data_IF_874325498931
#
_entry.id   IF_874325498931
#
_cell.length_a   1.000
_cell.length_b   1.000
_cell.length_c   1.000
_cell.angle_alpha   90.00
_cell.angle_beta   90.00
_cell.angle_gamma   90.00
#
_symmetry.space_group_name_H-M   'P 1'
#
loop_
_entity.id
_entity.type
_entity.pdbx_description
1 polymer ?
#
# COMPACT_ATOMS: atom_id res chain seq x y z
N UNK A 1 -9.09 -23.55 12.26
CA UNK A 1 -9.79 -22.06 12.35
C UNK A 1 -10.05 -21.03 11.26
N UNK A 2 -9.01 -21.89 10.60
CA UNK A 2 -9.05 -20.57 9.23
C UNK A 2 -10.09 -20.97 8.31
N UNK A 3 -10.92 -21.73 8.08
CA UNK A 3 -11.60 -22.51 7.03
C UNK A 3 -12.77 -21.43 6.70
N UNK A 4 -13.58 -20.50 8.10
CA UNK A 4 -14.58 -20.32 7.99
C UNK A 4 -14.33 -19.09 6.88
N UNK A 5 -13.06 -18.08 7.61
CA UNK A 5 -13.10 -16.70 6.37
C UNK A 5 -13.17 -17.25 5.02
N UNK A 6 -12.26 -18.07 4.86
CA UNK A 6 -11.71 -18.96 3.81
C UNK A 6 -12.99 -19.17 2.97
N UNK A 7 -14.02 -19.99 3.43
CA UNK A 7 -15.24 -20.50 3.13
C UNK A 7 -16.42 -19.08 2.94
N UNK A 8 -16.39 -18.24 3.78
CA UNK A 8 -17.63 -17.18 4.00
C UNK A 8 -17.22 -16.64 2.53
N UNK A 9 -15.80 -15.97 2.21
CA UNK A 9 -14.85 -15.26 0.87
C UNK A 9 -15.57 -15.80 0.13
N UNK A 10 -15.24 -17.39 -0.28
CA UNK A 10 -15.37 -18.33 -1.74
C UNK A 10 -16.69 -18.24 -1.89
N UNK A 11 -17.61 -18.34 -0.35
CA UNK A 11 -19.02 -18.38 -1.07
C UNK A 11 -19.32 -17.06 -1.02
N UNK A 12 -19.20 -15.88 -0.74
CA UNK A 12 -19.87 -14.70 -1.06
C UNK A 12 -19.15 -14.77 -2.67
N UNK A 13 -18.41 -14.71 -3.17
CA UNK A 13 -17.27 -14.73 -4.57
C UNK A 13 -18.17 -15.54 -5.19
N UNK A 14 -18.05 -16.91 -5.24
CA UNK A 14 -19.23 -17.66 -6.04
C UNK A 14 -20.27 -17.53 -6.43
N UNK A 15 -21.42 -16.87 -5.28
CA UNK A 15 -22.31 -17.12 -4.56
C UNK A 15 -23.31 -15.58 -5.80
N UNK A 16 -22.20 -14.82 -5.40
CA UNK A 16 -22.74 -13.44 -5.60
C UNK A 16 -21.61 -12.50 -6.90
N UNK A 17 -21.19 -13.57 -7.50
CA UNK A 17 -19.75 -13.22 -8.59
C UNK A 17 -19.29 -12.25 -8.89
N UNK A 18 -20.05 -11.16 -9.71
CA UNK A 18 -19.67 -9.66 -9.99
C UNK A 18 -19.77 -8.83 -9.05
N UNK A 19 -20.95 -9.18 -8.20
CA UNK A 19 -21.51 -8.15 -6.88
C UNK A 19 -20.29 -8.46 -5.60
N UNK A 20 -19.89 -9.79 -5.52
CA UNK A 20 -19.06 -10.01 -4.49
C UNK A 20 -17.51 -9.46 -4.71
N UNK A 21 -17.20 -9.78 -5.84
CA UNK A 21 -15.68 -9.37 -6.62
C UNK A 21 -15.75 -7.73 -6.70
N UNK A 22 -16.97 -7.22 -6.54
CA UNK A 22 -16.80 -5.41 -6.20
C UNK A 22 -16.75 -5.56 -5.00
N UNK A 23 -17.56 -5.82 -4.34
CA UNK A 23 -17.58 -5.84 -2.91
C UNK A 23 -15.90 -5.95 -2.14
N UNK A 24 -15.36 -7.04 -2.50
CA UNK A 24 -14.07 -7.25 -2.17
C UNK A 24 -13.66 -6.14 -2.91
N UNK A 25 -13.43 -5.67 -3.64
CA UNK A 25 -12.21 -4.79 -4.74
C UNK A 25 -12.77 -3.00 -3.73
N UNK A 26 -13.76 -3.53 -3.64
CA UNK A 26 -14.44 -1.86 -3.27
C UNK A 26 -13.36 -1.80 -1.32
N UNK A 27 -13.87 -3.23 -0.47
CA UNK A 27 -13.11 -3.24 0.94
C UNK A 27 -11.62 -3.53 0.99
N UNK A 28 -10.97 -3.54 -0.34
CA UNK A 28 -9.46 -4.11 -0.06
C UNK A 28 -8.85 -2.78 0.45
N UNK A 29 -8.76 -1.53 -0.18
CA UNK A 29 -8.11 -0.57 -0.12
C UNK A 29 -8.43 -0.23 1.67
N UNK A 30 -9.80 -0.03 2.03
CA UNK A 30 -9.82 -0.03 2.93
C UNK A 30 -9.22 -0.67 4.13
N UNK A 31 -9.02 -2.36 4.16
CA UNK A 31 -8.51 -3.25 4.15
C UNK A 31 -7.03 -3.08 4.78
N UNK A 32 -6.35 -2.73 3.58
CA UNK A 32 -5.24 -2.33 3.68
C UNK A 32 -4.91 -1.19 4.68
N UNK A 33 -5.12 -0.22 4.94
CA UNK A 33 -5.08 0.86 5.97
C UNK A 33 -5.08 0.32 7.22
N UNK A 34 -5.50 -0.37 7.57
CA UNK A 34 -5.87 -1.69 9.10
C UNK A 34 -4.84 -2.32 8.97
N UNK A 35 -4.04 -2.93 7.67
CA UNK A 35 -2.65 -3.60 7.91
C UNK A 35 -3.25 -5.10 7.75
N UNK A 36 -4.58 -5.45 8.01
CA UNK A 36 -5.39 -6.64 7.98
C UNK A 36 -5.11 -7.58 6.88
N UNK A 37 -4.36 -7.05 5.74
CA UNK A 37 -4.59 -8.03 4.60
C UNK A 37 -3.00 -8.16 4.31
N UNK A 38 -2.50 -8.25 5.47
CA UNK A 38 -1.25 -9.11 5.69
C UNK A 38 -1.40 -10.47 6.29
N UNK A 39 -3.00 -10.79 6.29
CA UNK A 39 -3.25 -11.71 6.70
C UNK A 39 -4.11 -12.60 5.51
N UNK A 40 -4.36 -12.27 4.28
CA UNK A 40 -5.07 -12.40 3.12
C UNK A 40 -3.70 -13.78 2.55
N UNK A 41 -2.43 -13.70 2.75
CA UNK A 41 -1.96 -14.97 2.18
C UNK A 41 -2.08 -16.25 3.02
N UNK A 42 -2.82 -16.27 4.00
CA UNK A 42 -3.23 -17.28 5.28
C UNK A 42 -4.85 -17.90 4.90
N UNK A 43 -5.31 -17.16 4.11
CA UNK A 43 -6.38 -17.73 2.97
C UNK A 43 -6.20 -18.00 1.83
N UNK A 44 -5.37 -17.35 0.63
CA UNK A 44 -4.77 -17.43 -0.47
C UNK A 44 -4.22 -18.84 -0.20
N UNK A 45 -3.48 -19.27 0.34
CA UNK A 45 -2.84 -20.31 0.11
C UNK A 45 -3.27 -21.71 0.39
N UNK A 46 -4.41 -21.58 0.98
CA UNK A 46 -5.93 -22.73 0.61
C UNK A 46 -6.01 -23.00 -0.24
N UNK A 47 -6.39 -21.55 -0.90
CA UNK A 47 -7.20 -21.80 -2.49
C UNK A 47 -6.47 -22.42 -3.58
N UNK A 48 -5.10 -21.86 -3.32
CA UNK A 48 -4.45 -22.45 -4.46
C UNK A 48 -4.01 -23.74 -3.95
N UNK A 49 -3.78 -24.21 -3.15
CA UNK A 49 -3.38 -26.02 -2.61
C UNK A 49 -4.70 -26.48 -3.52
N UNK A 50 -6.19 -25.89 -3.61
CA UNK A 50 -6.98 -26.77 -4.02
C UNK A 50 -6.85 -26.74 -5.73
N UNK A 51 -5.60 -25.88 -5.94
CA UNK A 51 -5.78 -26.35 -7.67
C UNK A 51 -5.33 -27.61 -8.10
N UNK A 52 -4.45 -28.37 -7.30
CA UNK A 52 -3.96 -30.08 -7.39
C UNK A 52 -5.20 -30.97 -7.12
N UNK A 53 -6.28 -30.34 -6.76
CA UNK A 53 -7.56 -31.10 -6.81
C UNK A 53 -8.57 -30.22 -7.05
N UNK A 54 -8.67 -29.82 -8.26
CA UNK A 54 -9.11 -29.13 -9.55
C UNK A 54 -9.84 -27.87 -9.13
N UNK A 55 -9.71 -26.98 -7.99
CA UNK A 55 -9.99 -25.71 -7.88
C UNK A 55 -9.22 -24.76 -8.50
N UNK A 56 -10.25 -23.72 -8.57
CA UNK A 56 -9.57 -22.71 -9.36
C UNK A 56 -8.20 -21.81 -8.97
N UNK A 57 -8.01 -21.99 -8.16
CA UNK A 57 -7.19 -20.99 -7.54
C UNK A 57 -7.55 -19.83 -6.44
N UNK A 58 -6.87 -19.13 -6.28
CA UNK A 58 -7.31 -17.38 -5.72
C UNK A 58 -7.40 -16.32 -6.28
N UNK A 59 -9.17 -16.10 -5.80
CA UNK A 59 -9.30 -14.67 -6.50
C UNK A 59 -8.92 -13.93 -6.25
N UNK A 60 -8.15 -13.52 -4.61
CA UNK A 60 -8.29 -12.52 -3.73
C UNK A 60 -7.07 -11.85 -4.80
N UNK A 61 -5.85 -12.38 -4.86
CA UNK A 61 -4.79 -11.94 -5.49
C UNK A 61 -5.18 -10.88 -6.51
N UNK A 62 -5.78 -11.53 -7.56
CA UNK A 62 -6.16 -10.60 -8.66
C UNK A 62 -7.03 -9.32 -8.72
N UNK A 63 -8.06 -9.17 -8.02
CA UNK A 63 -8.94 -8.51 -7.12
C UNK A 63 -8.08 -7.21 -6.19
N UNK A 64 -7.02 -7.70 -5.34
CA UNK A 64 -6.07 -7.02 -4.54
C UNK A 64 -5.10 -6.13 -5.62
N UNK A 65 -4.59 -6.66 -6.44
CA UNK A 65 -3.88 -6.24 -7.54
C UNK A 65 -4.77 -5.12 -8.24
N UNK A 66 -5.72 -4.99 -8.65
CA UNK A 66 -6.83 -3.96 -8.88
C UNK A 66 -6.75 -2.93 -8.42
N UNK A 67 -6.80 -3.14 -6.51
CA UNK A 67 -7.06 -2.18 -5.99
C UNK A 67 -5.77 -1.23 -5.99
N UNK A 68 -4.58 -2.26 -5.92
CA UNK A 68 -3.43 -1.47 -5.43
C UNK A 68 -3.00 -0.68 -6.79
N UNK A 69 -3.36 -1.02 -8.34
CA UNK A 69 -3.47 -0.07 -9.09
C UNK A 69 -4.05 0.94 -9.90
N UNK A 70 -5.98 0.77 -8.81
CA UNK A 70 -6.16 2.13 -8.77
C UNK A 70 -6.17 3.00 -8.29
N UNK A 71 -5.27 3.02 -6.74
CA UNK A 71 -4.75 3.52 -5.79
C UNK A 71 -3.35 4.25 -6.35
N UNK A 72 -2.55 3.54 -7.04
CA UNK A 72 -1.34 3.93 -7.16
C UNK A 72 -1.38 4.80 -8.71
N UNK A 73 -2.38 4.49 -9.45
CA UNK A 73 -2.97 5.38 -10.70
C UNK A 73 -3.43 6.23 -10.36
N UNK A 74 -4.45 6.69 -8.97
CA UNK A 74 -5.17 8.15 -8.57
C UNK A 74 -4.01 8.67 -7.67
N UNK A 75 -3.07 8.83 -7.18
CA UNK A 75 -1.85 9.15 -6.58
C UNK A 75 -1.20 9.63 -7.94
N UNK A 76 -0.96 8.93 -9.03
CA UNK A 76 -0.50 9.27 -9.55
C UNK A 76 -0.39 10.72 -10.47
N UNK A 77 -2.01 10.40 -10.79
CA UNK A 77 -2.55 11.93 -10.99
C UNK A 77 -2.32 12.68 -10.38
N UNK A 78 -2.40 12.70 -9.03
CA UNK A 78 -1.84 13.70 -8.21
C UNK A 78 -0.54 14.56 -8.50
N UNK A 79 0.22 13.52 -8.54
CA UNK A 79 1.44 13.91 -9.27
C UNK A 79 1.75 15.24 -9.88
N UNK A 80 0.74 15.02 -11.01
CA UNK A 80 0.80 15.91 -12.06
C UNK A 80 0.45 17.15 -11.64
N UNK A 81 -0.54 17.20 -10.61
CA UNK A 81 -1.21 18.45 -10.42
C UNK A 81 -0.59 18.98 -8.91
N UNK A 82 0.02 18.22 -8.32
CA UNK A 82 0.56 18.94 -7.33
C UNK A 82 2.14 19.97 -7.41
N UNK A 83 1.71 21.03 -6.54
CA UNK A 83 3.34 21.86 -6.40
C UNK A 83 3.84 21.21 -5.25
N UNK A 84 3.52 20.46 -4.72
CA UNK A 84 4.35 19.48 -3.40
C UNK A 84 5.40 18.96 -3.96
N UNK A 85 6.64 19.10 -3.93
CA UNK A 85 7.37 18.09 -4.10
C UNK A 85 7.55 16.76 -3.12
N UNK A 86 7.57 17.14 -2.07
CA UNK A 86 7.43 15.47 -1.68
C UNK A 86 6.19 14.39 -2.05
N UNK A 87 4.74 15.62 -1.93
CA UNK A 87 4.08 14.31 -2.81
C UNK A 87 4.13 14.09 -3.86
N UNK A 88 4.76 14.79 -4.90
CA UNK A 88 5.25 13.96 -6.43
C UNK A 88 6.17 13.11 -5.84
N UNK A 89 7.10 12.98 -4.95
CA UNK A 89 8.17 11.60 -4.82
C UNK A 89 7.23 10.88 -4.23
N UNK A 90 6.32 11.10 -3.04
CA UNK A 90 5.73 10.21 -2.92
C UNK A 90 4.68 9.92 -3.90
N UNK A 91 4.12 9.93 -4.72
CA UNK A 91 3.13 9.84 -5.66
C UNK A 91 3.77 8.82 -7.19
N UNK A 92 5.26 9.24 -7.33
CA UNK A 92 6.22 8.93 -8.47
C UNK A 92 6.31 7.77 -8.17
N UNK A 93 6.28 7.04 -6.98
CA UNK A 93 6.99 5.66 -6.31
C UNK A 93 5.68 4.50 -7.28
N UNK A 94 5.44 4.78 -8.11
CA UNK A 94 4.45 3.81 -9.08
C UNK A 94 5.20 2.19 -8.91
N UNK A 95 3.97 1.40 -8.26
CA UNK A 95 4.33 0.03 -7.26
C UNK A 95 4.57 0.09 -6.14
N UNK A 96 4.89 0.82 -4.96
CA UNK A 96 4.55 0.92 -3.57
C UNK A 96 3.30 1.35 -3.47
N UNK A 97 2.71 0.85 -3.06
CA UNK A 97 1.01 0.79 -2.72
C UNK A 97 0.83 1.93 -1.33
N UNK A 98 1.78 1.70 -0.41
CA UNK A 98 1.75 1.99 0.73
C UNK A 98 2.19 3.14 0.82
N UNK A 99 2.90 4.00 0.29
CA UNK A 99 3.09 5.24 0.04
C UNK A 99 2.33 6.00 -0.54
N UNK A 100 1.53 5.43 -1.07
CA UNK A 100 0.84 6.29 -2.43
C UNK A 100 -0.18 6.72 -1.82
N UNK A 101 -0.98 5.24 -0.92
CA UNK A 101 -1.91 5.44 0.21
C UNK A 101 -1.77 6.30 0.94
N UNK A 102 -1.19 6.45 1.90
CA UNK A 102 -0.74 7.10 3.54
C UNK A 102 0.01 8.17 2.99
N UNK A 103 0.51 8.45 2.15
CA UNK A 103 1.33 9.69 1.61
C UNK A 103 0.54 10.66 0.94
N UNK A 104 0.03 10.39 -0.04
CA UNK A 104 -0.96 11.16 -1.08
C UNK A 104 -2.27 10.69 -0.59
N UNK A 105 -3.15 9.35 -1.16
CA UNK A 105 -4.56 9.38 -1.23
C UNK A 105 -5.38 9.41 -0.03
N UNK A 106 -5.03 9.18 1.24
CA UNK A 106 -5.65 9.21 2.48
C UNK A 106 -5.18 10.93 3.07
N UNK A 107 -4.20 11.46 2.35
CA UNK A 107 -4.30 12.55 2.87
C UNK A 107 -4.97 14.11 2.30
N UNK A 108 -4.98 14.03 1.24
CA UNK A 108 -6.11 14.55 0.25
C UNK A 108 -7.89 13.69 0.45
N UNK A 109 -7.98 12.59 0.75
CA UNK A 109 -9.27 11.78 0.80
C UNK A 109 -9.72 11.11 -0.70
N UNK A 110 -10.08 12.31 -1.36
CA UNK A 110 -10.63 12.11 -2.76
C UNK A 110 -9.87 11.11 -3.36
N UNK A 111 -8.78 11.28 -4.13
CA UNK A 111 -7.75 10.16 -4.81
C UNK A 111 -8.39 8.68 -4.24
N UNK A 112 -8.44 8.53 -2.76
CA UNK A 112 -8.43 7.33 -2.06
C UNK A 112 -10.04 6.83 -2.56
N UNK A 113 -10.89 7.56 -2.27
CA UNK A 113 -12.33 7.42 -2.94
C UNK A 113 -13.01 6.67 -4.20
N UNK A 114 -11.56 7.50 -4.83
CA UNK A 114 -11.65 7.29 -6.62
C UNK A 114 -11.12 5.68 -7.21
N UNK A 115 -10.10 5.85 -6.14
CA UNK A 115 -9.41 4.68 -6.40
C UNK A 115 -10.07 3.26 -6.05
N UNK A 116 -11.08 3.60 -4.67
CA UNK A 116 -12.21 2.60 -4.00
C UNK A 116 -13.19 2.08 -5.59
N UNK A 117 -13.61 3.34 -5.58
CA UNK A 117 -14.90 3.50 -7.04
C UNK A 117 -14.58 2.66 -8.15
N UNK A 118 -13.19 2.59 -8.23
CA UNK A 118 -12.14 2.21 -9.35
C UNK A 118 -11.78 0.41 -9.06
N UNK A 119 -11.57 0.41 -8.17
CA UNK A 119 -11.31 -1.11 -7.46
C UNK A 119 -12.39 -1.97 -7.35
N UNK A 120 -13.13 -1.44 -6.78
CA UNK A 120 -14.75 -2.18 -7.04
C UNK A 120 -15.22 -2.51 -8.51
N UNK A 121 -15.19 -1.54 -9.33
CA UNK A 121 -15.05 -2.16 -10.79
C UNK A 121 -14.56 -2.82 -11.68
N UNK A 122 -12.85 -3.09 -11.09
CA UNK A 122 -12.04 -4.49 -11.48
C UNK A 122 -12.20 -5.42 -10.62
N UNK A 123 -12.70 -5.38 -9.41
CA UNK A 123 -12.91 -6.11 -8.13
C UNK A 123 -14.08 -7.32 -9.47
N UNK A 124 -15.27 -6.65 -10.01
CA UNK A 124 -16.50 -6.59 -10.39
C UNK A 124 -15.55 -7.61 -12.01
N UNK A 125 -14.91 -6.98 -12.13
CA UNK A 125 -14.63 -7.87 -13.67
C UNK A 125 -13.40 -9.08 -13.48
N UNK A 126 -12.42 -8.94 -12.40
CA UNK A 126 -12.19 -10.32 -12.27
C UNK A 126 -12.91 -11.17 -11.78
N UNK A 127 -14.25 -11.12 -11.04
CA UNK A 127 -15.32 -12.04 -11.25
C UNK A 127 -15.61 -12.63 -12.32
N UNK A 128 -16.33 -11.27 -13.49
CA UNK A 128 -16.90 -11.36 -14.50
C UNK A 128 -16.28 -12.74 -15.60
N UNK A 129 -14.69 -12.43 -15.45
CA UNK A 129 -13.32 -12.97 -16.21
C UNK A 129 -12.96 -13.69 -15.63
N UNK A 130 -13.38 -14.31 -14.69
CA UNK A 130 -12.88 -15.84 -14.14
C UNK A 130 -11.48 -15.63 -13.85
N UNK A 131 -11.03 -14.86 -13.37
CA UNK A 131 -9.22 -14.38 -13.22
C UNK A 131 -8.58 -15.14 -11.76
N UNK A 132 -7.68 -15.65 -12.21
CA UNK A 132 -7.67 -16.62 -10.62
C UNK A 132 -5.86 -16.72 -11.14
N UNK A 133 -5.07 -16.51 -9.93
CA UNK A 133 -3.87 -17.31 -9.08
C UNK A 133 -3.32 -18.34 -9.07
N UNK A 134 -2.41 -18.48 -9.09
CA UNK A 134 -1.58 -20.07 -8.85
C UNK A 134 -0.86 -19.87 -8.08
N UNK A 135 -0.18 -18.38 -7.65
CA UNK A 135 0.75 -17.93 -6.60
C UNK A 135 0.30 -16.97 -6.35
N UNK A 136 0.80 -17.05 -4.77
CA UNK A 136 0.98 -15.61 -3.99
C UNK A 136 2.45 -14.81 -4.63
N UNK A 137 2.33 -13.22 -5.32
CA UNK A 137 3.29 -12.70 -6.02
C UNK A 137 2.90 -10.98 -5.74
N UNK A 138 3.80 -9.97 -5.99
CA UNK A 138 4.10 -8.87 -6.05
C UNK A 138 2.49 -8.26 -6.75
N UNK A 139 1.82 -7.40 -5.77
CA UNK A 139 0.68 -7.04 -6.65
C UNK A 139 0.75 -6.02 -7.90
N UNK A 140 0.28 -5.31 -8.55
CA UNK A 140 0.13 -4.95 -10.09
C UNK A 140 0.68 -5.56 -11.36
N UNK A 141 1.47 -4.69 -12.14
CA UNK A 141 1.54 -5.31 -13.27
C UNK A 141 2.64 -6.55 -13.49
N UNK A 142 3.84 -6.72 -11.77
CA UNK A 142 4.49 -7.48 -11.50
C UNK A 142 3.55 -8.58 -11.59
N UNK A 143 2.30 -8.84 -10.80
CA UNK A 143 1.44 -9.56 -10.55
C UNK A 143 0.89 -10.61 -11.73
N UNK A 144 1.16 -10.26 -12.89
CA UNK A 144 1.45 -11.72 -13.78
C UNK A 144 1.89 -12.27 -14.25
N UNK A 145 3.14 -12.83 -13.56
CA UNK A 145 3.84 -13.98 -13.27
C UNK A 145 3.15 -15.24 -12.04
N UNK A 146 2.04 -14.63 -11.74
CA UNK A 146 1.15 -15.25 -10.34
C UNK A 146 -0.13 -15.50 -11.28
N UNK A 147 -0.16 -15.20 -12.05
CA UNK A 147 -2.13 -15.63 -12.86
C UNK A 147 -1.72 -16.24 -13.63
N UNK A 148 -2.96 -17.68 -13.55
CA UNK A 148 -3.02 -18.76 -14.67
C UNK A 148 -2.70 -18.36 -15.87
N UNK A 149 -1.87 -19.10 -16.59
CA UNK A 149 -1.25 -18.60 -18.36
C UNK A 149 -2.35 -18.29 -19.16
N UNK A 150 -3.11 -18.80 -18.67
CA UNK A 150 -4.64 -18.82 -19.85
C UNK A 150 -5.52 -17.37 -19.70
N UNK A 151 -5.14 -16.84 -18.32
CA UNK A 151 -5.48 -15.35 -18.04
C UNK A 151 -4.85 -14.53 -18.05
N UNK A 152 -3.31 -14.51 -18.54
CA UNK A 152 -2.54 -13.24 -18.41
C UNK A 152 -3.32 -12.04 -19.42
N UNK A 153 -3.59 -12.26 -20.37
CA UNK A 153 -3.55 -11.51 -21.33
C UNK A 153 -5.11 -10.67 -20.88
N UNK A 154 -5.97 -11.35 -20.09
CA UNK A 154 -7.33 -10.48 -19.86
C UNK A 154 -6.79 -9.80 -18.42
N UNK A 155 -6.16 -10.39 -17.43
CA UNK A 155 -5.51 -9.76 -16.40
C UNK A 155 -4.61 -8.00 -16.71
N UNK A 156 -3.83 -8.71 -17.39
CA UNK A 156 -3.18 -6.83 -18.11
C UNK A 156 -4.03 -6.24 -18.83
N UNK A 157 -5.04 -6.63 -19.81
CA UNK A 157 -6.06 -5.65 -20.32
C UNK A 157 -6.84 -4.69 -18.94
N UNK A 158 -7.16 -5.65 -17.99
CA UNK A 158 -7.85 -5.00 -17.18
C UNK A 158 -7.15 -4.22 -16.47
N UNK A 159 -5.99 -4.55 -16.08
CA UNK A 159 -4.97 -3.76 -15.24
C UNK A 159 -4.74 -2.91 -15.71
N UNK A 160 -4.43 -2.54 -17.45
CA UNK A 160 -4.46 -1.38 -18.18
C UNK A 160 -5.54 -0.34 -17.87
N UNK A 161 -6.79 -0.90 -17.76
CA UNK A 161 -8.07 -0.19 -17.85
C UNK A 161 -8.39 -0.08 -16.85
N UNK A 162 -7.98 -0.62 -15.56
CA UNK A 162 -8.15 -0.31 -14.39
C UNK A 162 -7.28 1.18 -13.99
N UNK A 163 -6.40 1.11 -14.83
CA UNK A 163 -5.10 2.44 -14.74
C UNK A 163 -5.45 3.39 -15.00
N UNK A 164 -5.97 3.04 -16.33
CA UNK A 164 -6.34 4.48 -17.12
C UNK A 164 -7.89 5.17 -16.62
N UNK A 165 -8.86 4.46 -15.85
CA UNK A 165 -9.61 5.12 -15.38
C UNK A 165 -9.63 5.76 -13.82
N UNK A 166 -8.56 5.02 -13.23
CA UNK A 166 -8.41 5.23 -12.00
C UNK A 166 -7.43 6.92 -12.55
N UNK A 167 -6.76 6.56 -13.22
CA UNK A 167 -5.59 8.21 -13.49
C UNK A 167 -6.19 9.40 -13.63
N UNK A 168 -7.23 8.69 -15.08
CA UNK A 168 -8.45 9.83 -15.59
C UNK A 168 -8.93 10.31 -14.92
N UNK A 169 -9.62 9.63 -13.92
CA UNK A 169 -11.14 9.95 -12.85
C UNK A 169 -10.15 11.26 -11.70
N UNK A 170 -9.22 10.74 -11.51
CA UNK A 170 -8.50 11.12 -10.30
C UNK A 170 -7.69 12.98 -10.76
N UNK A 171 -7.42 12.91 -12.56
CA UNK A 171 -6.91 13.78 -12.90
C UNK A 171 -8.01 14.77 -13.38
N UNK A 172 -9.36 14.05 -13.97
CA UNK A 172 -10.07 15.11 -13.98
C UNK A 172 -10.90 15.68 -12.93
N UNK A 173 -10.95 14.83 -11.59
CA UNK A 173 -11.40 15.48 -10.49
C UNK A 173 -10.20 16.58 -9.53
N UNK A 174 -9.05 16.35 -9.80
CA UNK A 174 -8.12 17.31 -9.68
C UNK A 174 -7.60 18.83 -10.32
N UNK A 175 -8.39 18.21 -11.40
CA UNK A 175 -8.36 19.84 -12.05
C UNK A 175 -9.73 20.81 -12.12
N UNK A 176 -10.40 20.54 -11.47
CA UNK A 176 -12.32 21.05 -10.93
C UNK A 176 -12.38 20.72 -9.93
N UNK A 177 -12.84 19.89 -9.07
CA UNK A 177 -12.75 19.84 -7.65
C UNK A 177 -11.55 19.64 -7.11
N UNK A 178 -10.53 18.95 -6.85
CA UNK A 178 -9.83 19.09 -6.30
C UNK A 178 -8.72 19.90 -5.94
N UNK A 179 -8.70 20.93 -6.84
CA UNK A 179 -7.71 22.35 -7.08
C UNK A 179 -7.53 22.72 -5.35
N UNK A 180 -8.44 22.94 -4.86
CA UNK A 180 -8.37 23.76 -3.42
C UNK A 180 -8.10 22.94 -2.26
N UNK A 181 -8.29 21.87 -2.73
CA UNK A 181 -7.74 20.57 -1.51
C UNK A 181 -5.93 20.65 -2.13
N UNK A 182 -5.36 20.89 -3.26
CA UNK A 182 -3.99 20.47 -3.59
C UNK A 182 -3.41 21.80 -3.41
N UNK A 183 -3.78 23.03 -3.58
CA UNK A 183 -3.28 24.02 -2.57
C UNK A 183 -3.43 24.57 -1.39
N UNK A 184 -4.26 24.27 -0.45
CA UNK A 184 -4.16 23.88 0.98
C UNK A 184 -3.17 22.89 0.70
N UNK A 185 -2.68 21.56 0.76
CA UNK A 185 -2.07 20.53 0.85
C UNK A 185 -0.60 21.34 0.80
N UNK A 186 -0.69 22.36 0.03
CA UNK A 186 1.00 23.09 -0.47
C UNK A 186 1.30 23.65 0.22
N UNK A 187 0.25 24.76 0.84
CA UNK A 187 0.29 25.81 2.04
C UNK A 187 0.61 25.09 3.39
N UNK A 188 -0.32 24.35 3.80
CA UNK A 188 -0.10 23.17 5.73
C UNK A 188 1.51 22.99 5.73
N UNK A 189 2.40 22.36 4.39
CA UNK A 189 3.69 22.08 4.37
C UNK A 189 4.72 23.37 5.05
N UNK A 190 4.14 24.44 4.46
CA UNK A 190 5.52 25.82 4.29
C UNK A 190 4.93 26.48 5.81
N UNK A 191 3.83 26.29 6.71
CA UNK A 191 3.47 26.22 8.37
C UNK A 191 4.29 25.65 8.57
N UNK A 192 4.11 23.91 8.57
CA UNK A 192 4.46 23.18 9.51
C UNK A 192 6.60 23.27 9.53
N UNK A 193 7.16 23.78 8.48
CA UNK A 193 8.26 23.76 8.82
C UNK A 193 8.58 25.10 9.62
N UNK A 194 7.68 26.12 9.84
CA UNK A 194 8.09 27.22 10.63
C UNK A 194 7.86 27.15 11.89
N UNK A 195 7.14 26.20 12.25
CA UNK A 195 6.75 25.98 14.04
C UNK A 195 7.26 24.76 14.19
N UNK A 196 7.98 23.62 13.28
CA UNK A 196 8.75 22.64 14.50
C UNK A 196 10.05 23.66 14.86
N UNK A 197 10.47 24.33 15.40
CA UNK A 197 11.57 24.89 16.22
C UNK A 197 11.72 23.85 17.32
N UNK A 198 12.01 22.67 16.93
CA UNK A 198 12.48 21.43 18.24
C UNK A 198 13.47 22.92 19.01
N UNK A 199 13.28 22.62 20.34
CA UNK A 199 13.91 23.06 21.33
C UNK A 199 14.92 22.26 20.76
N UNK A 200 16.00 22.99 20.46
CA UNK A 200 17.54 21.63 20.20
C UNK A 200 18.29 21.70 21.59
N UNK A 201 17.79 20.86 22.05
CA UNK A 201 18.34 19.94 23.17
C UNK A 201 19.19 19.54 21.73
N UNK A 202 20.42 19.28 21.49
CA UNK A 202 21.46 18.40 21.27
C UNK A 202 22.69 17.84 22.59
N UNK A 203 21.94 16.56 22.23
CA UNK A 203 22.82 16.34 22.95
C UNK A 203 23.88 15.55 22.03
N UNK A 204 25.29 16.95 22.18
CA UNK A 204 26.37 16.40 21.38
C UNK A 204 26.73 14.62 21.81
N UNK A 205 26.34 13.57 21.35
CA UNK A 205 27.56 12.57 21.48
C UNK A 205 29.28 12.76 21.28
N UNK A 206 29.67 12.33 22.01
CA UNK A 206 30.85 12.57 22.00
C UNK A 206 31.35 11.38 21.23
N UNK A 207 32.34 11.00 19.85
CA UNK A 207 32.15 10.04 19.27
C UNK A 207 33.61 9.94 19.81
N UNK A 208 34.24 8.65 19.98
CA UNK A 208 35.58 8.26 20.13
C UNK A 208 36.58 8.80 18.92
N UNK A 209 37.79 9.32 19.54
CA UNK A 209 38.48 10.43 18.73
C UNK A 209 39.03 8.90 17.65
N UNK A 210 38.54 9.43 16.38
CA UNK A 210 39.11 8.41 15.19
C UNK A 210 38.26 8.04 14.32
N UNK A 211 36.33 8.88 14.49
CA UNK A 211 35.62 8.81 13.75
C UNK A 211 35.81 9.98 12.58
N UNK A 212 35.80 9.64 11.32
CA UNK A 212 35.46 10.78 10.28
C UNK A 212 34.95 11.77 10.73
N UNK A 213 35.04 13.23 11.35
CA UNK A 213 34.38 14.50 11.92
C UNK A 213 33.44 15.08 10.84
N UNK A 214 32.42 14.22 9.84
CA UNK A 214 31.94 14.29 8.41
C UNK A 214 30.30 13.53 9.02
N UNK A 215 30.11 12.75 10.01
CA UNK A 215 28.87 12.03 10.54
C UNK A 215 28.04 12.48 11.53
N UNK A 216 27.05 12.99 11.03
CA UNK A 216 26.55 13.68 12.99
C UNK A 216 25.40 12.69 12.61
N UNK A 217 25.12 11.85 13.35
CA UNK A 217 23.54 11.08 13.92
C UNK A 217 22.89 11.91 15.01
N UNK A 218 21.78 12.21 14.49
CA UNK A 218 20.84 12.69 15.13
C UNK A 218 20.00 11.71 15.77
N UNK A 219 19.76 11.06 17.04
CA UNK A 219 18.75 10.59 17.64
C UNK A 219 17.66 11.49 17.14
N UNK A 220 15.93 10.94 17.34
CA UNK A 220 15.07 11.06 16.80
C UNK A 220 13.91 11.05 17.65
N UNK A 221 14.91 10.47 19.03
CA UNK A 221 14.10 10.41 20.53
C UNK A 221 15.06 11.29 21.49
N UNK A 222 14.42 11.80 22.08
CA UNK A 222 15.03 12.49 23.03
C UNK A 222 15.24 11.41 24.67
N UNK A 223 16.47 11.18 24.95
CA UNK A 223 16.47 10.19 25.96
C UNK A 223 18.12 10.40 26.23
N UNK A 224 18.51 9.78 27.34
CA UNK A 224 20.33 9.33 27.70
C UNK A 224 20.26 7.98 26.67
N UNK A 225 21.62 8.36 26.23
CA UNK A 225 22.17 6.51 25.52
C UNK A 225 23.12 6.05 26.71
N UNK A 226 22.82 5.42 27.03
CA UNK A 226 23.41 4.07 27.77
C UNK A 226 24.02 2.73 27.23
N UNK A 227 24.84 2.53 27.46
CA UNK A 227 25.57 1.17 27.05
C UNK A 227 24.55 -0.53 27.26
N UNK A 228 24.78 -0.83 26.14
CA UNK A 228 23.91 -2.09 26.12
C UNK A 228 24.17 -2.86 27.68
N UNK A 229 25.01 -2.83 28.39
CA UNK A 229 25.28 -3.56 29.41
C UNK A 229 24.85 -2.92 30.91
N UNK A 230 24.49 -1.29 30.65
CA UNK A 230 23.52 -0.67 31.81
C UNK A 230 21.67 -1.04 31.62
N UNK A 231 21.43 -1.91 30.34
CA UNK A 231 19.85 -1.74 30.07
C UNK A 231 19.19 -3.21 30.99
N UNK A 232 18.41 -3.01 31.33
CA UNK A 232 17.96 -3.75 32.89
C UNK A 232 17.09 -5.24 31.53
N UNK A 233 17.46 -4.76 30.61
CA UNK A 233 16.59 -6.26 29.82
C UNK A 233 17.48 -7.30 29.87
N UNK A 234 17.88 -8.44 30.12
CA UNK A 234 18.64 -9.66 30.07
C UNK A 234 19.27 -9.64 28.52
N UNK A 235 18.14 -9.94 27.96
CA UNK A 235 18.30 -10.17 25.97
C UNK A 235 19.33 -9.29 25.57
N UNK A 236 19.06 -8.18 25.76
CA UNK A 236 20.21 -6.44 25.52
C UNK A 236 21.59 -6.61 26.40
N UNK A 237 21.62 -6.38 27.85
CA UNK A 237 22.65 -6.65 28.18
C UNK A 237 23.66 -7.73 28.83
N UNK A 238 23.19 -8.87 27.86
CA UNK A 238 24.25 -10.35 27.54
C UNK A 238 24.82 -10.21 26.58
N UNK A 239 24.75 -9.36 25.10
CA UNK A 239 25.17 -9.54 24.02
C UNK A 239 24.85 -10.06 23.17
N UNK A 240 23.92 -10.67 23.96
CA UNK A 240 23.11 -12.32 22.94
C UNK A 240 22.63 -11.83 21.04
N UNK A 241 22.05 -10.59 20.87
CA UNK A 241 21.99 -10.24 19.80
C UNK A 241 22.61 -9.57 18.80
N UNK A 242 24.27 -9.55 19.65
CA UNK A 242 25.50 -8.85 18.66
C UNK A 242 26.41 -7.66 19.96
N UNK A 243 27.37 -7.31 18.89
CA UNK A 243 27.36 -6.31 19.90
C UNK A 243 26.99 -4.93 19.17
N UNK A 244 26.54 -3.68 19.96
CA UNK A 244 25.73 -2.98 19.86
C UNK A 244 26.60 -1.68 19.35
#
# INVERSE_FOLDING_TARGET
MSNWITDGLAWTYNTLGAIGGAFLGMTYSPIVVTGLHQSFPAIELPLIAEMNNGGSGSFIFPIASMANVAQGAAALAVSFKTRDAKMKDLAGVVGITEPAIFGVNLRLRWPFFIGIGVASLGGAAVALLHIHSQALGAAGFMGFASIVPKDIPKYLLLEATVFILAFSAAFAYGSTRGRASLASAADGENESTLETEVPAGRVAVELPKGANEDFVITSPVQGRAVTLSEVKDQTFSSGMLGPG
#
